data_IF_677216034516
#
_entry.id   IF_677216034516
#
_cell.length_a   1.000
_cell.length_b   1.000
_cell.length_c   1.000
_cell.angle_alpha   90.00
_cell.angle_beta   90.00
_cell.angle_gamma   90.00
#
_symmetry.space_group_name_H-M   'P 1'
#
loop_
_entity.id
_entity.type
_entity.pdbx_description
1 polymer ?
#
# COMPACT_ATOMS: atom_id res chain seq x y z
N UNK A 1 7.29 11.43 5.97
CA UNK A 1 8.23 10.31 7.19
C UNK A 1 8.19 11.49 8.73
N UNK A 2 8.86 12.64 8.22
CA UNK A 2 8.77 13.37 9.35
C UNK A 2 8.31 13.59 10.65
N UNK A 3 7.28 13.77 9.93
CA UNK A 3 5.74 13.95 11.15
C UNK A 3 5.76 13.18 11.87
N UNK A 4 5.89 11.65 11.37
CA UNK A 4 5.39 10.87 12.57
C UNK A 4 6.58 9.42 13.05
N UNK A 5 7.96 10.58 13.40
CA UNK A 5 9.13 9.94 14.22
C UNK A 5 9.37 8.17 13.08
N UNK A 6 8.88 8.19 11.74
CA UNK A 6 9.26 6.82 11.45
C UNK A 6 10.89 7.04 10.36
N UNK A 7 11.86 8.01 10.76
CA UNK A 7 12.92 8.07 10.21
C UNK A 7 13.98 7.56 10.62
N UNK A 8 14.07 6.92 12.03
CA UNK A 8 15.09 5.83 12.12
C UNK A 8 14.70 4.59 12.01
N UNK A 9 13.58 3.79 11.83
CA UNK A 9 13.23 2.23 11.43
C UNK A 9 14.20 2.26 10.37
N UNK A 10 14.44 0.59 10.59
CA UNK A 10 15.45 -0.03 9.34
C UNK A 10 14.16 -0.60 8.34
N UNK A 11 14.97 -0.52 7.44
CA UNK A 11 14.46 -0.16 6.13
C UNK A 11 14.05 -2.07 5.96
N UNK A 12 12.83 -2.19 5.14
CA UNK A 12 12.11 -3.23 4.74
C UNK A 12 12.13 -3.85 3.57
N UNK A 13 11.72 -4.94 3.00
CA UNK A 13 13.06 -5.52 1.88
C UNK A 13 11.28 -5.91 0.64
N UNK A 14 10.34 -6.05 1.52
CA UNK A 14 8.83 -6.29 1.08
C UNK A 14 7.72 -5.29 1.82
N UNK A 15 6.85 -4.81 0.69
CA UNK A 15 5.47 -3.69 0.82
C UNK A 15 4.79 -4.42 2.06
N UNK A 16 4.79 -5.29 1.70
CA UNK A 16 3.21 -6.16 2.53
C UNK A 16 3.72 -7.79 2.79
N UNK A 17 3.73 -8.48 3.79
CA UNK A 17 3.74 -10.10 3.67
C UNK A 17 2.27 -10.58 3.11
N UNK A 18 2.26 -10.92 2.65
CA UNK A 18 1.16 -11.66 1.77
C UNK A 18 0.87 -13.02 2.49
N UNK A 19 1.30 -13.68 3.52
CA UNK A 19 1.10 -14.87 4.11
C UNK A 19 0.33 -14.25 5.54
N UNK A 20 0.43 -12.98 5.86
CA UNK A 20 -0.46 -12.10 6.97
C UNK A 20 -1.40 -11.80 6.46
N UNK A 21 -2.68 -12.41 7.15
CA UNK A 21 -4.19 -12.23 6.60
C UNK A 21 -4.74 -11.09 7.83
N UNK A 22 -4.84 -9.84 7.39
CA UNK A 22 -5.41 -8.59 7.81
C UNK A 22 -6.76 -9.37 8.23
N UNK A 23 -7.69 -9.46 9.36
CA UNK A 23 -9.15 -9.22 9.66
C UNK A 23 -9.51 -8.08 10.39
N UNK A 24 -10.51 -7.37 10.44
CA UNK A 24 -11.64 -6.43 11.24
C UNK A 24 -11.35 -6.66 12.56
N UNK A 25 -10.66 -5.58 13.37
CA UNK A 25 -10.81 -5.99 14.66
C UNK A 25 -12.50 -6.09 15.58
N UNK A 26 -12.47 -7.05 16.13
CA UNK A 26 -13.27 -7.68 17.09
C UNK A 26 -13.94 -7.08 18.29
N UNK A 27 -13.00 -6.40 19.36
CA UNK A 27 -12.77 -5.81 20.03
C UNK A 27 -12.47 -4.38 20.17
N UNK A 28 -13.46 -3.70 20.82
CA UNK A 28 -13.47 -2.09 20.52
C UNK A 28 -12.45 -1.72 21.64
N UNK A 29 -11.89 -2.37 22.81
CA UNK A 29 -10.94 -2.05 22.92
C UNK A 29 -9.44 -2.08 22.47
N UNK A 30 -9.04 -2.28 21.44
CA UNK A 30 -8.24 -2.74 20.74
C UNK A 30 -8.14 -1.61 19.43
N UNK A 31 -8.27 -0.70 19.40
CA UNK A 31 -8.80 0.65 18.65
C UNK A 31 -7.36 1.59 19.37
N UNK A 32 -6.10 1.38 17.90
CA UNK A 32 -4.99 2.06 18.27
C UNK A 32 -5.47 3.09 17.67
N UNK A 33 -4.72 4.17 17.42
CA UNK A 33 -5.10 5.96 17.08
C UNK A 33 -5.41 6.48 15.87
N UNK A 34 -6.69 5.84 15.84
CA UNK A 34 -7.28 5.93 14.84
C UNK A 34 -7.14 7.15 13.24
N UNK A 35 -7.28 8.51 14.52
CA UNK A 35 -7.16 9.54 13.63
C UNK A 35 -5.74 9.74 13.04
N UNK A 36 -4.87 8.95 13.76
CA UNK A 36 -3.42 9.15 13.38
C UNK A 36 -2.80 8.39 11.91
N UNK A 37 -3.07 6.76 12.69
CA UNK A 37 -3.78 6.08 11.06
C UNK A 37 -4.68 6.40 10.05
N UNK A 38 -5.27 6.93 10.04
CA UNK A 38 -5.70 7.75 9.07
C UNK A 38 -5.04 8.79 8.07
N UNK A 39 -4.69 9.49 9.06
CA UNK A 39 -3.77 10.49 8.57
C UNK A 39 -2.00 10.06 7.47
N UNK A 40 -1.74 9.01 7.85
CA UNK A 40 -0.58 8.42 7.44
C UNK A 40 -1.42 7.43 6.32
N UNK A 41 -2.42 7.06 6.16
CA UNK A 41 -2.92 6.38 5.17
C UNK A 41 -3.22 7.43 4.21
N UNK A 42 -4.19 8.46 4.35
CA UNK A 42 -3.87 9.60 3.41
C UNK A 42 -2.79 10.34 2.23
N UNK A 43 -1.57 10.17 3.28
CA UNK A 43 -0.62 10.73 2.69
C UNK A 43 0.14 9.69 1.69
N UNK A 44 -0.15 8.06 2.32
CA UNK A 44 0.37 7.32 1.06
C UNK A 44 0.10 7.15 0.38
N UNK A 45 -1.18 7.24 0.07
CA UNK A 45 -2.20 7.18 -1.04
C UNK A 45 -1.91 8.63 -2.24
N UNK A 46 -1.56 9.85 -1.45
CA UNK A 46 -1.01 10.98 -2.59
C UNK A 46 -0.07 10.68 -2.67
N UNK A 47 0.92 9.88 -2.21
CA UNK A 47 2.36 9.64 -2.64
C UNK A 47 2.13 8.13 -4.09
N UNK A 48 1.02 7.90 -3.74
CA UNK A 48 0.56 6.56 -4.63
C UNK A 48 -0.19 7.08 -6.13
N UNK A 49 -0.76 8.55 -5.55
CA UNK A 49 -1.13 9.16 -7.03
C UNK A 49 -0.63 9.98 -8.00
N UNK A 50 0.91 9.99 -7.16
CA UNK A 50 1.93 10.73 -8.09
C UNK A 50 2.59 10.11 -8.65
N UNK A 51 3.34 8.92 -7.72
CA UNK A 51 4.57 8.49 -8.72
C UNK A 51 4.70 6.31 -8.13
N UNK A 52 3.97 5.62 -7.51
CA UNK A 52 4.26 4.44 -6.68
C UNK A 52 3.23 3.67 -6.74
N UNK A 53 2.93 3.46 -7.47
CA UNK A 53 1.64 2.40 -8.02
C UNK A 53 1.92 1.52 -7.67
N UNK A 54 3.20 0.52 -7.28
CA UNK A 54 3.61 -0.62 -6.75
C UNK A 54 3.16 -0.60 -5.01
N UNK A 55 2.52 -0.21 -4.38
CA UNK A 55 2.27 0.12 -3.15
C UNK A 55 0.65 0.65 -3.11
N UNK A 56 -0.10 0.58 -4.41
CA UNK A 56 -1.35 1.22 -4.22
C UNK A 56 -2.01 -0.30 -4.07
N UNK A 57 -1.72 -1.48 -3.70
CA UNK A 57 -2.67 -2.50 -3.57
C UNK A 57 -2.64 -2.49 -1.81
N UNK A 58 -0.94 -2.35 -1.25
CA UNK A 58 -1.23 -2.87 -0.06
C UNK A 58 -1.89 -1.43 0.45
N UNK A 59 -2.01 -0.24 0.04
CA UNK A 59 -2.34 1.00 1.02
C UNK A 59 -4.30 0.44 0.78
N UNK A 60 -4.49 0.30 -0.25
CA UNK A 60 -5.77 0.03 -0.48
C UNK A 60 -6.31 -1.24 0.70
N UNK A 61 -5.73 -2.16 0.36
CA UNK A 61 -5.85 -2.84 1.88
C UNK A 61 -6.18 -2.40 3.24
N UNK A 62 -4.70 -1.63 3.37
CA UNK A 62 -4.57 -0.82 4.32
C UNK A 62 -5.93 0.44 5.12
N UNK A 63 -6.21 0.42 4.10
CA UNK A 63 -7.24 1.78 3.83
C UNK A 63 -8.64 1.34 4.26
N UNK A 64 -8.67 0.16 4.48
CA UNK A 64 -10.30 -0.42 4.23
C UNK A 64 -10.55 -0.98 6.26
N UNK A 65 -9.49 -0.80 6.90
CA UNK A 65 -9.59 -0.68 8.77
C UNK A 65 -9.32 0.76 8.63
N UNK A 66 -9.53 1.56 8.44
CA UNK A 66 -9.13 2.87 8.57
C UNK A 66 -10.42 3.56 9.81
N UNK A 67 -11.23 2.88 9.84
CA UNK A 67 -12.51 2.90 11.15
C UNK A 67 -12.26 1.98 12.63
N UNK A 68 -11.47 1.41 11.98
CA UNK A 68 -10.98 0.23 13.50
C UNK A 68 -10.00 -0.16 13.37
N UNK A 69 -8.56 0.26 13.06
CA UNK A 69 -7.34 -0.10 13.13
C UNK A 69 -7.19 -0.95 14.27
N UNK A 70 -6.03 -2.05 14.08
CA UNK A 70 -5.86 -2.52 15.13
C UNK A 70 -3.96 -2.62 15.30
N UNK A 71 -3.73 -3.68 16.36
CA UNK A 71 -2.26 -3.94 16.43
C UNK A 71 -1.85 -4.26 15.11
N UNK A 72 -2.20 -5.41 14.37
CA UNK A 72 -1.59 -6.22 13.04
C UNK A 72 -1.59 -4.91 12.01
N UNK A 73 -2.98 -4.27 11.92
CA UNK A 73 -2.85 -3.41 10.86
C UNK A 73 -1.61 -2.17 11.35
N UNK A 74 -1.71 -1.68 12.16
CA UNK A 74 -0.77 -0.82 12.18
C UNK A 74 1.18 -1.41 11.96
N UNK A 75 1.02 -2.56 12.79
CA UNK A 75 2.51 -3.77 12.44
C UNK A 75 2.85 -3.10 10.45
N UNK A 76 1.57 -3.50 9.73
CA UNK A 76 1.59 -3.77 8.26
C UNK A 76 1.58 -1.98 7.23
N UNK A 77 1.21 -1.04 8.03
CA UNK A 77 1.56 0.28 7.86
C UNK A 77 2.47 0.40 8.11
N UNK A 78 3.28 0.25 9.19
CA UNK A 78 4.81 0.29 9.71
C UNK A 78 5.60 -0.28 8.55
N UNK A 79 5.17 -2.00 8.53
CA UNK A 79 6.32 -2.63 7.44
C UNK A 79 6.66 -1.68 5.94
N UNK A 80 5.21 -1.11 5.44
CA UNK A 80 5.36 -0.47 4.64
C UNK A 80 5.97 1.20 4.53
N UNK A 81 5.73 1.39 5.24
CA UNK A 81 6.72 2.99 5.32
C UNK A 81 8.08 2.67 5.42
N UNK A 82 8.03 1.62 5.87
CA UNK A 82 10.31 0.90 6.14
C UNK A 82 10.62 0.62 4.74
N UNK A 83 9.73 0.14 3.60
CA UNK A 83 9.59 -0.28 2.81
C UNK A 83 9.57 1.25 1.57
N UNK A 84 8.70 2.13 1.95
CA UNK A 84 8.89 3.17 1.23
C UNK A 84 10.28 4.02 1.74
N UNK A 85 10.67 4.22 2.94
CA UNK A 85 12.09 4.88 2.89
C UNK A 85 12.99 3.78 2.09
N UNK A 86 13.53 2.73 2.27
CA UNK A 86 14.26 1.94 1.39
C UNK A 86 14.24 2.40 0.14
N UNK A 87 13.20 2.22 -0.85
CA UNK A 87 13.10 2.76 -2.08
C UNK A 87 12.83 4.14 -2.44
N UNK A 88 13.44 4.81 -1.54
CA UNK A 88 13.17 6.35 -1.56
C UNK A 88 14.04 7.20 -2.58
N UNK A 89 14.77 6.70 -3.34
CA UNK A 89 15.68 6.77 -4.61
C UNK A 89 15.48 6.49 -5.54
N UNK A 90 14.32 5.57 -5.60
CA UNK A 90 13.42 4.79 -6.70
C UNK A 90 12.67 5.93 -7.66
N UNK A 91 13.00 5.91 -8.65
CA UNK A 91 12.03 6.70 -9.62
C UNK A 91 11.78 5.90 -10.92
N UNK A 92 10.78 6.33 -12.14
CA UNK A 92 10.54 5.59 -13.01
C UNK A 92 11.23 6.65 -13.66
N UNK A 93 12.46 5.64 -14.92
CA UNK A 93 13.13 5.94 -16.04
C UNK A 93 12.06 6.25 -17.12
N UNK A 94 11.59 7.56 -17.68
CA UNK A 94 11.14 7.53 -19.01
C UNK A 94 12.49 7.61 -20.12
N UNK A 95 12.32 6.82 -21.06
CA UNK A 95 13.25 6.68 -22.17
C UNK A 95 12.26 7.10 -23.32
N UNK A 96 13.21 7.34 -24.54
CA UNK A 96 11.85 7.44 -25.94
C UNK A 96 12.25 6.22 -26.29
N UNK A 97 11.36 5.37 -26.77
CA UNK A 97 11.18 4.67 -27.19
C UNK A 97 9.79 4.58 -28.89
N UNK A 98 9.19 4.12 -29.56
CA UNK A 98 8.60 3.87 -30.75
C UNK A 98 7.44 4.19 -29.63
N UNK A 99 6.17 5.31 -30.27
CA UNK A 99 5.16 5.37 -29.74
C UNK A 99 3.96 4.51 -29.96
N UNK A 100 4.32 2.98 -29.52
CA UNK A 100 2.85 1.83 -29.45
C UNK A 100 2.42 1.73 -28.57
N UNK A 101 1.25 2.47 -28.22
CA UNK A 101 0.32 1.79 -26.89
C UNK A 101 0.11 0.24 -26.79
N UNK A 102 0.51 -0.20 -25.96
CA UNK A 102 -0.07 -1.44 -24.77
C UNK A 102 -0.93 -1.41 -23.81
N UNK A 103 -1.33 -2.37 -23.49
CA UNK A 103 -2.64 -2.33 -22.45
C UNK A 103 -2.21 -4.03 -21.66
N UNK A 104 -2.43 -3.86 -20.76
CA UNK A 104 -2.35 -5.45 -19.98
C UNK A 104 -3.03 -5.41 -18.55
N UNK A 105 -3.75 -6.10 -18.17
CA UNK A 105 -5.21 -6.56 -17.51
C UNK A 105 -4.97 -8.00 -16.59
N UNK A 106 -5.17 -7.78 -15.29
CA UNK A 106 -5.27 -9.16 -14.64
C UNK A 106 -6.34 -8.41 -13.60
N UNK A 107 -6.62 -9.72 -13.61
CA UNK A 107 -8.61 -9.86 -12.30
C UNK A 107 -8.19 -11.13 -11.47
N UNK A 108 -8.29 -11.35 -10.36
CA UNK A 108 -8.34 -12.39 -8.87
C UNK A 108 -9.28 -12.38 -8.79
N UNK A 109 -9.77 -13.59 -8.61
CA UNK A 109 -11.00 -13.99 -7.91
C UNK A 109 -11.05 -14.54 -6.47
N UNK A 110 -11.52 -13.37 -5.49
CA UNK A 110 -11.71 -13.69 -4.19
C UNK A 110 -10.58 -13.68 -3.74
N UNK A 111 -9.51 -12.77 -3.57
CA UNK A 111 -8.52 -12.97 -2.78
C UNK A 111 -8.23 -12.43 -1.52
N UNK A 112 -9.31 -11.90 -0.88
CA UNK A 112 -9.13 -11.38 0.65
C UNK A 112 -10.45 -12.45 1.33
N UNK A 113 -10.01 -13.45 1.98
CA UNK A 113 -10.26 -14.52 3.21
C UNK A 113 -11.49 -13.66 3.78
N UNK A 114 -12.68 -13.89 3.49
CA UNK A 114 -13.98 -13.10 4.31
C UNK A 114 -14.73 -12.07 3.52
N UNK A 115 -13.94 -11.82 2.18
CA UNK A 115 -14.66 -10.76 1.41
C UNK A 115 -15.15 -11.09 -0.01
N UNK A 116 -16.10 -11.38 -1.04
CA UNK A 116 -16.20 -12.18 -2.10
C UNK A 116 -15.51 -10.97 -3.03
N UNK A 117 -15.06 -9.88 -2.71
CA UNK A 117 -14.42 -8.98 -3.24
C UNK A 117 -13.11 -9.61 -4.47
N UNK A 118 -13.58 -9.47 -5.80
CA UNK A 118 -12.19 -9.65 -6.47
C UNK A 118 -11.16 -8.30 -6.72
N UNK A 119 -10.03 -8.46 -7.18
CA UNK A 119 -9.27 -7.73 -7.42
C UNK A 119 -8.58 -7.12 -9.02
N UNK A 120 -8.83 -5.86 -9.64
CA UNK A 120 -8.37 -5.84 -10.49
C UNK A 120 -7.41 -5.04 -11.38
N UNK A 121 -6.69 -5.43 -11.54
CA UNK A 121 -5.21 -4.31 -11.98
C UNK A 121 -5.39 -3.78 -13.37
N UNK A 122 -4.56 -2.97 -14.34
CA UNK A 122 -4.36 -2.50 -15.47
C UNK A 122 -3.21 -1.85 -15.40
N UNK A 123 -2.25 -1.65 -16.15
CA UNK A 123 -1.14 -1.00 -16.86
C UNK A 123 -1.22 -0.52 -18.51
N UNK A 124 -1.06 0.89 -18.53
CA UNK A 124 -0.50 0.75 -20.23
C UNK A 124 0.65 1.81 -20.39
N UNK A 125 1.53 0.94 -21.16
CA UNK A 125 2.50 1.28 -21.77
C UNK A 125 2.80 2.07 -22.71
N UNK A 126 3.44 3.29 -23.07
CA UNK A 126 3.63 3.79 -24.67
C UNK A 126 5.42 2.94 -24.77
N UNK A 127 5.29 2.68 -25.58
CA UNK A 127 6.98 2.88 -26.34
C UNK A 127 7.79 1.42 -25.33
N UNK A 128 7.00 0.16 -24.25
CA UNK A 128 7.51 -0.55 -23.73
C UNK A 128 7.70 -0.67 -22.36
#
# INVERSE_FOLDING_TARGET
MKKYSYFDCKPASIPFDSSVHLFPSKDENDIYNQKEYASIIGSLRYVIDCTRLDIAYVVGVLARFTSKPNSEHWNAMTQLIRYVKRIVHYGLLYQRYLAVLEGYSDSSWSTLLGDSLSTMGYVFTIGG
#
